data_IF_750932630525
#
_entry.id   IF_750932630525
#
_cell.length_a   1.000
_cell.length_b   1.000
_cell.length_c   1.000
_cell.angle_alpha   90.00
_cell.angle_beta   90.00
_cell.angle_gamma   90.00
#
_symmetry.space_group_name_H-M   'P 1'
#
loop_
_entity.id
_entity.type
_entity.pdbx_description
1 polymer ?
#
# COMPACT_ATOMS: atom_id res chain seq x y z
N UNK A 1 4.15 1.91 12.20
CA UNK A 1 4.43 2.64 10.95
C UNK A 1 5.57 2.93 11.65
N UNK A 2 6.46 2.42 10.29
CA UNK A 2 7.91 3.11 10.06
C UNK A 2 8.43 2.15 8.79
N UNK A 3 8.06 3.21 8.14
CA UNK A 3 9.00 2.66 6.60
C UNK A 3 10.20 2.98 6.23
N UNK A 4 10.54 2.27 6.75
CA UNK A 4 12.25 2.42 6.22
C UNK A 4 12.49 1.69 4.62
N UNK A 5 12.86 3.02 3.70
CA UNK A 5 13.69 2.94 2.73
C UNK A 5 14.75 4.11 2.51
N UNK A 6 15.78 4.08 3.55
CA UNK A 6 16.95 4.96 3.45
C UNK A 6 17.90 4.34 2.29
N UNK A 7 17.86 4.22 1.37
CA UNK A 7 18.72 4.36 0.23
C UNK A 7 20.03 5.02 0.62
N UNK A 8 21.31 4.69 0.07
CA UNK A 8 22.51 5.40 0.40
C UNK A 8 22.58 6.65 -0.06
N UNK A 9 23.26 7.11 0.65
CA UNK A 9 23.57 8.59 0.34
C UNK A 9 25.03 9.01 -0.64
N UNK A 10 24.73 8.27 -1.97
CA UNK A 10 25.80 8.84 -3.04
C UNK A 10 25.50 9.93 -3.59
N UNK A 11 26.43 11.15 -3.75
CA UNK A 11 26.08 12.70 -4.19
C UNK A 11 26.35 11.89 -5.81
N UNK A 12 25.82 11.60 -6.65
CA UNK A 12 25.79 11.81 -8.12
C UNK A 12 24.14 12.34 -8.30
N UNK A 13 23.85 13.50 -8.80
CA UNK A 13 22.66 14.02 -9.82
C UNK A 13 21.53 12.99 -10.19
N UNK A 14 21.27 12.51 -9.30
CA UNK A 14 20.58 11.32 -9.40
C UNK A 14 19.00 11.60 -10.13
N UNK A 15 18.09 11.76 -11.08
CA UNK A 15 17.16 12.13 -11.58
C UNK A 15 15.89 11.04 -10.59
N UNK A 16 15.25 11.86 -10.07
CA UNK A 16 14.41 10.86 -9.01
C UNK A 16 13.66 10.15 -10.30
N UNK A 17 13.31 8.80 -9.10
CA UNK A 17 12.72 8.12 -9.97
C UNK A 17 11.49 7.02 -8.96
N UNK A 18 10.79 6.19 -9.33
CA UNK A 18 9.82 5.34 -8.63
C UNK A 18 9.90 4.10 -8.93
N UNK A 19 10.17 3.44 -8.09
CA UNK A 19 10.44 1.91 -7.87
C UNK A 19 8.41 1.34 -8.67
N UNK A 20 8.33 0.23 -8.95
CA UNK A 20 7.40 -0.68 -9.52
C UNK A 20 7.21 -1.17 -8.29
N UNK A 21 5.35 -1.33 -7.24
CA UNK A 21 5.56 -1.70 -5.96
C UNK A 21 5.49 -3.32 -6.17
N UNK A 22 5.69 -4.18 -7.38
CA UNK A 22 5.36 -5.15 -7.57
C UNK A 22 7.25 -6.21 -7.85
N UNK A 23 7.48 -5.47 -9.00
CA UNK A 23 8.52 -6.16 -9.58
C UNK A 23 10.13 -4.89 -8.62
N UNK A 24 9.79 -3.68 -8.31
CA UNK A 24 10.59 -3.32 -7.95
C UNK A 24 11.82 -2.12 -9.22
N UNK A 25 11.45 -2.47 -10.27
CA UNK A 25 12.10 -2.03 -11.20
C UNK A 25 11.77 -0.28 -11.56
N UNK A 26 13.38 0.37 -12.12
CA UNK A 26 12.90 1.72 -12.03
C UNK A 26 11.83 2.43 -12.77
N UNK A 27 11.14 3.30 -12.63
CA UNK A 27 9.56 3.84 -13.38
C UNK A 27 10.06 5.35 -13.06
N UNK A 28 10.18 5.84 -14.41
CA UNK A 28 10.24 7.47 -14.35
C UNK A 28 8.75 8.20 -13.26
N UNK A 29 9.14 9.50 -12.74
CA UNK A 29 7.81 9.79 -11.57
C UNK A 29 6.88 9.84 -12.02
N UNK A 30 6.52 10.42 -12.81
CA UNK A 30 4.99 11.35 -13.66
C UNK A 30 4.20 9.87 -13.85
N UNK A 31 4.73 8.20 -13.38
CA UNK A 31 3.79 7.13 -13.76
C UNK A 31 2.78 7.21 -12.48
N UNK A 32 1.33 8.08 -12.96
CA UNK A 32 0.29 7.02 -12.11
C UNK A 32 -0.42 6.04 -12.03
N UNK A 33 -0.30 4.52 -12.23
CA UNK A 33 -0.21 3.93 -10.95
C UNK A 33 1.11 3.40 -10.93
N UNK A 34 1.53 3.75 -9.84
CA UNK A 34 3.39 3.41 -9.92
C UNK A 34 3.75 2.04 -9.91
N UNK A 35 3.28 1.43 -10.97
CA UNK A 35 3.40 0.25 -11.28
C UNK A 35 4.36 0.03 -12.81
N UNK A 36 5.14 -0.99 -13.18
CA UNK A 36 5.74 -0.89 -14.44
C UNK A 36 4.52 -1.34 -15.52
N UNK A 37 4.92 -1.25 -16.78
CA UNK A 37 4.54 -1.48 -18.24
C UNK A 37 4.05 -2.71 -18.37
N UNK A 38 4.53 -4.03 -17.72
CA UNK A 38 4.05 -5.40 -17.66
C UNK A 38 2.79 -5.53 -16.72
N UNK A 39 1.92 -6.48 -17.86
CA UNK A 39 0.07 -6.58 -17.19
C UNK A 39 0.31 -7.45 -15.96
N UNK A 40 1.20 -8.75 -16.08
CA UNK A 40 1.29 -9.39 -14.47
C UNK A 40 1.66 -8.35 -13.28
N UNK A 41 2.30 -7.15 -13.08
CA UNK A 41 2.06 -6.32 -12.38
C UNK A 41 0.93 -5.61 -11.89
N UNK A 42 0.24 -5.13 -12.96
CA UNK A 42 -1.34 -4.62 -12.71
C UNK A 42 -2.31 -5.56 -12.23
N UNK A 43 -2.26 -7.11 -12.65
CA UNK A 43 -2.76 -8.41 -12.38
C UNK A 43 -2.66 -7.98 -10.66
N UNK A 44 -1.38 -8.40 -10.16
CA UNK A 44 -1.21 -8.17 -8.99
C UNK A 44 -1.27 -7.34 -8.23
N UNK A 45 -1.28 -5.70 -8.65
CA UNK A 45 -1.39 -4.75 -7.83
C UNK A 45 -3.09 -4.57 -7.95
N UNK A 46 -3.71 -4.81 -8.41
CA UNK A 46 -5.23 -4.65 -8.51
C UNK A 46 -5.96 -5.77 -7.34
N UNK A 47 -5.21 -7.17 -7.67
CA UNK A 47 -5.63 -8.04 -6.34
C UNK A 47 -5.21 -7.42 -4.82
N UNK A 48 -3.94 -7.03 -4.95
CA UNK A 48 -3.59 -6.24 -3.69
C UNK A 48 -4.15 -5.28 -3.10
N UNK A 49 -5.05 -4.45 -3.76
CA UNK A 49 -5.40 -3.26 -3.78
C UNK A 49 -7.25 -3.89 -3.36
N UNK A 50 -7.73 -4.72 -3.78
CA UNK A 50 -8.98 -5.18 -3.26
C UNK A 50 -8.70 -5.98 -1.72
N UNK A 51 -7.59 -6.89 -1.74
CA UNK A 51 -7.21 -6.72 -0.76
C UNK A 51 -6.98 -5.95 0.55
N UNK A 52 -6.26 -5.04 0.46
CA UNK A 52 -6.12 -3.81 1.14
C UNK A 52 -7.66 -3.30 1.60
N UNK A 53 -8.52 -3.15 1.06
CA UNK A 53 -9.64 -2.17 1.49
C UNK A 53 -10.44 -3.37 1.86
N UNK A 54 -10.49 -4.50 1.39
CA UNK A 54 -11.14 -5.49 2.61
C UNK A 54 -10.59 -5.74 3.94
N UNK A 55 -9.54 -5.77 4.24
CA UNK A 55 -8.66 -6.14 5.53
C UNK A 55 -8.69 -4.42 6.49
N UNK A 56 -8.61 -3.67 5.15
CA UNK A 56 -9.28 -2.16 6.34
C UNK A 56 -10.52 -1.97 7.01
N UNK A 57 -11.40 -2.57 6.16
CA UNK A 57 -12.68 -2.95 6.78
C UNK A 57 -13.12 -3.55 7.54
N UNK A 58 -12.69 -4.84 7.29
CA UNK A 58 -12.12 -6.12 8.74
C UNK A 58 -11.65 -5.42 9.64
N UNK A 59 -10.84 -4.58 9.82
CA UNK A 59 -9.86 -4.24 10.72
C UNK A 59 -10.87 -2.82 11.35
N UNK A 60 -11.95 -2.26 11.28
CA UNK A 60 -12.53 -0.98 11.91
C UNK A 60 -14.12 -2.10 11.96
N UNK A 61 -14.36 -2.60 11.03
CA UNK A 61 -15.55 -3.04 11.41
C UNK A 61 -15.64 -4.11 13.02
N UNK A 62 -14.57 -4.88 13.25
CA UNK A 62 -14.86 -5.67 14.28
C UNK A 62 -14.54 -5.42 15.70
N UNK A 63 -13.34 -4.18 15.55
CA UNK A 63 -13.45 -3.07 16.97
C UNK A 63 -14.97 -2.74 17.16
N UNK A 64 -15.52 -2.14 15.88
CA UNK A 64 -16.39 -1.22 15.94
C UNK A 64 -18.17 -1.79 16.33
N UNK A 65 -18.37 -3.09 15.99
CA UNK A 65 -19.35 -4.13 16.66
C UNK A 65 -18.92 -4.63 18.57
N UNK A 66 -17.74 -4.69 18.19
CA UNK A 66 -17.26 -5.22 19.41
C UNK A 66 -17.85 -4.38 20.66
N UNK A 67 -17.45 -2.93 20.52
CA UNK A 67 -17.92 -2.00 21.40
C UNK A 67 -19.64 -1.26 21.76
N UNK A 68 -20.61 -1.47 20.15
CA UNK A 68 -21.58 -1.70 20.20
C UNK A 68 -22.24 -2.64 21.18
N UNK A 69 -21.48 -4.03 21.03
CA UNK A 69 -22.00 -4.94 22.14
C UNK A 69 -21.62 -4.66 23.58
N UNK A 70 -20.63 -4.52 23.74
CA UNK A 70 -20.41 -3.97 25.19
C UNK A 70 -20.91 -3.02 25.86
N UNK A 71 -21.13 -1.99 25.08
CA UNK A 71 -21.97 -0.67 25.63
C UNK A 71 -23.52 -1.29 25.83
N UNK A 72 -23.69 -2.18 25.00
CA UNK A 72 -25.83 -2.51 25.12
C UNK A 72 -25.40 -3.54 26.14
N UNK A 73 -24.61 -4.26 26.48
CA UNK A 73 -24.44 -5.12 27.27
C UNK A 73 -24.34 -4.73 29.05
N UNK A 74 -23.54 -3.48 28.70
CA UNK A 74 -23.36 -2.51 30.13
C UNK A 74 -24.71 -1.24 30.80
N UNK A 75 -25.48 -1.09 29.33
CA UNK A 75 -27.03 -0.73 29.96
C UNK A 75 -28.03 -2.16 30.32
#
# INVERSE_FOLDING_TARGET
MNVMSQGNRGRNTMTPHRHCIVCWTPIPLDRDPAICRADECAKINVKREASRKRFTVMLYLFPAIALVLAFLSAV
#
